data_IF_293715769533
#
_entry.id   IF_293715769533
#
_cell.length_a   1.000
_cell.length_b   1.000
_cell.length_c   1.000
_cell.angle_alpha   90.00
_cell.angle_beta   90.00
_cell.angle_gamma   90.00
#
_symmetry.space_group_name_H-M   'P 1'
#
loop_
_entity.id
_entity.type
_entity.pdbx_description
1 polymer ?
#
# COMPACT_ATOMS: atom_id res chain seq x y z
N UNK A 1 31.89 34.44 -14.86
CA UNK A 1 31.55 32.52 -14.82
C UNK A 1 31.76 32.58 -13.08
N UNK A 2 31.06 32.18 -12.64
CA UNK A 2 31.15 31.31 -11.08
C UNK A 2 32.20 30.17 -10.90
N UNK A 3 32.84 30.38 -10.19
CA UNK A 3 34.28 29.70 -10.48
C UNK A 3 33.92 28.37 -9.62
N UNK A 4 33.45 27.13 -9.89
CA UNK A 4 33.14 25.97 -9.13
C UNK A 4 34.43 25.52 -8.73
N UNK A 5 34.67 26.08 -7.51
CA UNK A 5 35.44 25.02 -6.75
C UNK A 5 35.54 23.83 -6.68
N UNK A 6 36.55 22.86 -7.35
CA UNK A 6 36.78 22.12 -7.75
C UNK A 6 36.85 21.22 -5.88
N UNK A 7 35.64 19.98 -6.18
CA UNK A 7 34.99 20.02 -4.80
C UNK A 7 36.44 18.24 -4.96
N UNK A 8 36.78 18.47 -3.64
CA UNK A 8 38.25 17.37 -3.18
C UNK A 8 37.19 15.87 -3.07
N UNK A 9 36.27 15.74 -3.03
CA UNK A 9 35.49 14.70 -2.36
C UNK A 9 35.51 13.44 -3.81
N UNK A 10 35.85 12.60 -3.89
CA UNK A 10 35.84 11.19 -4.62
C UNK A 10 34.62 11.06 -4.83
N UNK A 11 33.82 10.88 -6.13
CA UNK A 11 32.75 10.49 -6.42
C UNK A 11 31.99 9.49 -5.82
N UNK A 12 33.08 8.10 -5.63
CA UNK A 12 33.31 7.35 -4.97
C UNK A 12 32.52 6.68 -3.57
N UNK A 13 32.56 8.17 -2.78
CA UNK A 13 31.94 8.39 -1.48
C UNK A 13 30.81 8.51 -1.52
N UNK A 14 29.91 8.56 -2.69
CA UNK A 14 28.11 8.59 -2.79
C UNK A 14 27.95 7.13 -3.00
N UNK A 15 28.74 6.17 -3.27
CA UNK A 15 28.31 5.01 -3.32
C UNK A 15 27.55 4.24 -2.24
N UNK A 16 28.53 4.46 -0.82
CA UNK A 16 27.69 3.85 0.20
C UNK A 16 27.09 4.63 0.42
N UNK A 17 26.46 5.78 0.37
CA UNK A 17 25.58 6.28 0.57
C UNK A 17 24.06 5.72 -0.02
N UNK A 18 24.12 5.53 -1.59
CA UNK A 18 22.96 4.92 -2.25
C UNK A 18 22.84 3.66 -1.97
N UNK A 19 23.42 2.79 -1.62
CA UNK A 19 23.71 1.27 -1.02
C UNK A 19 22.91 1.85 0.30
N UNK A 20 23.50 2.12 1.17
CA UNK A 20 22.96 2.48 2.81
C UNK A 20 21.12 2.60 2.23
N UNK A 21 21.17 3.79 1.47
CA UNK A 21 19.53 3.66 1.62
C UNK A 21 18.83 3.25 0.57
N UNK A 22 19.32 2.60 -0.17
CA UNK A 22 18.37 1.81 -1.32
C UNK A 22 18.14 0.16 -0.19
N UNK A 23 19.38 -0.39 0.43
CA UNK A 23 18.79 -1.63 1.19
C UNK A 23 18.02 -1.11 2.33
N UNK A 24 17.74 0.35 2.97
CA UNK A 24 17.02 0.60 3.73
C UNK A 24 15.45 0.21 3.11
N UNK A 25 15.22 0.89 1.99
CA UNK A 25 14.32 1.00 1.49
C UNK A 25 13.82 0.06 0.68
N UNK A 26 14.19 -0.94 0.82
CA UNK A 26 14.08 -2.21 0.07
C UNK A 26 13.36 -2.88 1.23
N UNK A 27 14.42 -3.26 2.18
CA UNK A 27 14.01 -3.98 3.48
C UNK A 27 12.78 -3.19 4.28
N UNK A 28 12.59 -1.66 4.14
CA UNK A 28 11.20 -1.79 4.84
C UNK A 28 10.07 -2.30 4.21
N UNK A 29 10.06 -1.50 2.09
CA UNK A 29 9.04 -1.77 1.60
C UNK A 29 8.67 -3.06 1.04
N UNK A 30 9.76 -4.19 1.12
CA UNK A 30 9.54 -5.14 0.46
C UNK A 30 9.01 -6.08 1.60
N UNK A 31 9.19 -5.98 2.33
CA UNK A 31 9.16 -6.87 4.03
C UNK A 31 7.38 -6.07 4.40
N UNK A 32 7.45 -5.21 4.32
CA UNK A 32 6.27 -4.73 4.73
C UNK A 32 4.82 -5.11 4.07
N UNK A 33 5.16 -5.09 2.69
CA UNK A 33 4.09 -5.58 1.51
C UNK A 33 3.87 -6.71 1.63
N UNK A 34 5.06 -7.77 1.87
CA UNK A 34 5.13 -9.31 1.86
C UNK A 34 4.60 -9.52 3.41
N UNK A 35 4.15 -8.84 4.13
CA UNK A 35 4.05 -8.92 5.93
C UNK A 35 2.19 -9.12 5.60
N UNK A 36 1.63 -7.58 4.67
CA UNK A 36 0.26 -7.10 4.12
C UNK A 36 -0.27 -8.32 3.24
N UNK A 37 0.53 -8.95 2.31
CA UNK A 37 0.25 -9.68 1.48
C UNK A 37 0.20 -10.89 2.56
N UNK A 38 0.88 -11.43 3.39
CA UNK A 38 0.15 -12.79 4.23
C UNK A 38 -0.59 -12.70 4.96
N UNK A 39 -0.92 -11.58 5.42
CA UNK A 39 -2.23 -11.40 6.52
C UNK A 39 -3.65 -10.83 5.85
N UNK A 40 -3.25 -10.79 4.29
CA UNK A 40 -4.69 -10.46 3.54
C UNK A 40 -4.86 -11.39 2.61
N UNK A 41 -6.44 -11.36 2.50
CA UNK A 41 -7.41 -12.23 1.32
C UNK A 41 -6.89 -11.88 -0.21
N UNK A 42 -6.96 -13.26 -0.50
CA UNK A 42 -6.83 -13.32 -2.28
C UNK A 42 -7.69 -12.24 -3.12
N UNK A 43 -8.38 -11.72 -2.56
CA UNK A 43 -9.27 -10.79 -3.10
C UNK A 43 -9.04 -9.19 -3.10
N UNK A 44 -8.00 -9.03 -1.99
CA UNK A 44 -7.91 -7.66 -1.62
C UNK A 44 -6.59 -7.33 -1.69
N UNK A 45 -5.94 -7.90 -2.43
CA UNK A 45 -4.38 -7.84 -2.57
C UNK A 45 -3.96 -6.73 -3.43
N UNK A 46 -4.76 -6.41 -4.48
CA UNK A 46 -4.94 -5.58 -5.20
C UNK A 46 -5.02 -4.29 -4.83
N UNK A 47 -6.01 -4.11 -3.64
CA UNK A 47 -6.46 -3.25 -2.71
C UNK A 47 -5.55 -2.15 -2.04
N UNK A 48 -4.47 -3.34 -1.20
CA UNK A 48 -3.41 -3.56 -0.46
C UNK A 48 -2.36 -2.69 -1.19
N UNK A 49 -2.15 -3.26 -2.75
CA UNK A 49 -1.20 -2.76 -3.40
C UNK A 49 -1.78 -1.03 -3.61
N UNK A 50 -2.93 -0.97 -4.01
CA UNK A 50 -3.08 0.37 -4.42
C UNK A 50 -3.01 1.07 -3.34
N UNK A 51 -3.42 0.96 -1.85
CA UNK A 51 -3.32 1.02 -0.84
C UNK A 51 -1.62 1.56 -0.52
N UNK A 52 -0.87 0.79 -0.46
CA UNK A 52 0.62 1.48 -0.77
C UNK A 52 1.01 1.76 -1.28
N UNK A 53 0.57 2.33 -2.69
CA UNK A 53 0.86 3.33 -3.73
C UNK A 53 0.54 4.60 -2.87
N UNK A 54 -0.83 4.47 -2.59
CA UNK A 54 -1.24 5.92 -2.58
C UNK A 54 -0.20 6.54 -1.06
N UNK A 55 -0.30 5.74 0.16
CA UNK A 55 0.97 6.54 0.74
C UNK A 55 1.87 6.50 0.35
N UNK A 56 3.05 6.28 -0.55
CA UNK A 56 3.79 6.57 -1.27
C UNK A 56 3.64 7.92 -2.09
N UNK A 57 2.45 7.80 -2.80
CA UNK A 57 2.16 9.30 -3.32
C UNK A 57 2.14 10.53 -2.27
N UNK A 58 1.24 10.16 -1.17
CA UNK A 58 1.00 11.00 -0.23
C UNK A 58 2.51 11.43 0.67
N UNK A 59 3.70 10.66 0.51
CA UNK A 59 5.51 11.27 1.16
C UNK A 59 5.36 11.73 0.25
N UNK A 60 5.40 11.17 -1.00
CA UNK A 60 5.87 12.22 -2.00
C UNK A 60 5.74 13.72 -2.40
N UNK A 61 4.04 13.96 -1.65
CA UNK A 61 3.93 15.19 -1.86
C UNK A 61 4.60 16.09 -0.40
N UNK A 62 4.47 15.07 0.18
CA UNK A 62 4.95 16.00 1.80
C UNK A 62 6.31 16.57 1.48
N UNK A 63 7.56 15.80 0.69
CA UNK A 63 8.53 15.64 0.31
C UNK A 63 9.10 17.02 -0.61
N UNK A 64 7.80 17.05 -1.46
CA UNK A 64 7.73 18.06 -2.65
C UNK A 64 7.79 19.13 -1.93
N UNK A 65 6.50 19.41 -0.84
CA UNK A 65 6.35 21.03 -0.31
C UNK A 65 7.03 21.21 0.72
N UNK A 66 7.66 20.48 1.27
CA UNK A 66 8.94 20.62 2.39
C UNK A 66 10.14 20.84 1.18
N UNK A 67 10.36 20.61 -0.66
CA UNK A 67 11.32 21.16 -0.96
C UNK A 67 11.67 22.08 -1.42
N UNK A 68 10.12 22.91 -1.94
CA UNK A 68 10.18 24.23 -2.69
C UNK A 68 9.44 25.18 -1.42
N UNK A 69 8.53 24.97 -0.81
CA UNK A 69 8.03 25.84 0.15
C UNK A 69 8.92 25.95 1.54
N UNK A 70 9.80 24.66 2.10
CA UNK A 70 10.49 25.51 3.36
C UNK A 70 11.21 26.83 2.98
N UNK A 71 11.70 26.87 1.94
CA UNK A 71 13.19 27.94 1.79
C UNK A 71 13.69 27.76 3.08
N UNK A 72 14.38 26.89 3.85
CA UNK A 72 14.80 26.61 4.83
C UNK A 72 16.71 26.11 4.27
N UNK A 73 17.53 26.02 5.43
CA UNK A 73 18.74 25.35 5.10
C UNK A 73 18.58 23.79 5.06
N UNK A 74 19.43 23.48 4.33
CA UNK A 74 19.50 22.11 3.69
C UNK A 74 19.43 20.86 5.12
N UNK A 75 20.27 21.57 6.05
CA UNK A 75 20.70 20.59 7.68
C UNK A 75 19.21 20.53 8.04
N UNK A 76 18.37 21.86 7.78
CA UNK A 76 17.17 21.38 8.63
C UNK A 76 15.65 20.83 8.46
N UNK A 77 16.26 20.43 6.63
CA UNK A 77 15.19 19.50 5.62
C UNK A 77 15.94 18.00 6.39
N UNK A 78 17.05 17.75 6.15
CA UNK A 78 17.63 16.30 6.58
C UNK A 78 16.99 16.18 8.07
N UNK A 79 17.24 17.27 9.02
CA UNK A 79 16.26 16.75 10.82
C UNK A 79 14.98 16.58 10.45
N UNK A 80 14.58 17.17 9.72
CA UNK A 80 13.35 17.29 9.59
C UNK A 80 12.49 15.85 9.13
N UNK A 81 13.02 15.45 8.05
CA UNK A 81 12.99 14.20 7.17
C UNK A 81 13.41 13.23 8.66
N UNK A 82 14.82 13.07 8.87
CA UNK A 82 14.83 12.19 10.24
C UNK A 82 13.81 11.57 11.41
N UNK A 83 13.73 13.23 11.73
CA UNK A 83 12.54 13.50 12.92
C UNK A 83 11.29 12.87 12.53
N UNK A 84 10.52 12.73 11.53
CA UNK A 84 9.77 11.80 10.69
C UNK A 84 9.62 10.77 11.16
N UNK A 85 10.77 10.15 10.16
CA UNK A 85 11.02 8.40 10.31
C UNK A 85 10.70 8.04 11.72
N UNK A 86 11.63 8.86 12.26
CA UNK A 86 11.55 8.21 13.97
C UNK A 86 9.85 8.20 14.79
N UNK A 87 9.32 9.14 14.58
CA UNK A 87 8.08 10.03 14.93
C UNK A 87 7.03 8.12 14.18
N UNK A 88 7.22 8.25 12.81
CA UNK A 88 6.76 6.63 12.34
C UNK A 88 6.90 5.56 12.98
N UNK A 89 8.22 5.28 12.83
CA UNK A 89 9.31 4.06 13.51
C UNK A 89 8.46 3.85 14.98
N UNK A 90 8.22 4.69 15.79
CA UNK A 90 7.94 5.03 17.47
C UNK A 90 6.48 4.81 16.92
N UNK A 91 5.84 4.99 16.00
CA UNK A 91 3.94 4.76 15.96
C UNK A 91 3.78 3.59 15.11
N UNK A 92 4.55 3.28 14.37
CA UNK A 92 4.88 1.62 14.18
C UNK A 92 5.22 0.60 14.81
N UNK A 93 6.19 0.73 15.86
CA UNK A 93 6.77 -0.50 16.99
C UNK A 93 5.27 -0.18 17.81
N UNK A 94 5.15 0.55 18.25
CA UNK A 94 3.74 0.38 19.47
C UNK A 94 2.52 0.11 18.58
N UNK A 95 2.01 0.28 17.64
CA UNK A 95 1.05 -0.38 16.53
C UNK A 95 1.73 -1.96 16.32
N UNK A 96 2.96 -2.42 16.23
CA UNK A 96 3.15 -3.48 16.18
C UNK A 96 3.04 -4.70 17.89
N UNK A 97 3.43 -3.58 18.79
CA UNK A 97 3.60 -4.33 20.14
C UNK A 97 1.90 -4.19 20.49
N UNK A 98 1.20 -3.73 20.28
CA UNK A 98 -0.67 -4.26 19.92
C UNK A 98 -1.13 -5.04 18.66
N UNK A 99 -0.37 -5.24 18.11
CA UNK A 99 -0.73 -6.26 16.82
C UNK A 99 -1.33 -7.47 17.58
N UNK A 100 -2.58 -8.11 17.66
CA UNK A 100 -2.85 -9.77 17.91
C UNK A 100 -2.92 -9.96 16.26
N UNK A 101 -2.07 -11.38 16.19
CA UNK A 101 -1.92 -12.48 15.08
C UNK A 101 -3.40 -12.74 14.97
N UNK A 102 -3.09 -12.53 13.63
CA UNK A 102 -4.71 -13.41 12.83
C UNK A 102 -4.24 -14.41 12.06
N UNK A 103 -4.77 -15.92 12.71
CA UNK A 103 -4.27 -16.82 11.64
C UNK A 103 -4.45 -17.08 10.58
N UNK A 104 -3.67 -17.23 9.53
CA UNK A 104 -4.14 -17.22 7.96
C UNK A 104 -5.30 -18.09 7.58
N UNK A 105 -5.18 -19.56 8.01
CA UNK A 105 -5.69 -20.77 7.90
C UNK A 105 -7.35 -20.22 8.49
N UNK A 106 -7.67 -19.06 9.20
CA UNK A 106 -8.79 -18.80 9.40
C UNK A 106 -9.59 -17.74 8.04
N UNK A 107 -8.59 -17.11 7.87
CA UNK A 107 -9.01 -15.68 6.89
C UNK A 107 -9.61 -16.52 5.44
N UNK A 108 -8.84 -17.68 4.82
CA UNK A 108 -9.15 -18.43 4.15
C UNK A 108 -10.36 -19.20 3.76
N UNK A 109 -10.46 -19.79 5.04
CA UNK A 109 -11.92 -20.07 5.49
C UNK A 109 -13.34 -19.44 5.13
N UNK A 110 -12.97 -18.18 5.90
CA UNK A 110 -13.99 -17.23 5.76
C UNK A 110 -14.28 -16.92 4.48
N UNK A 111 -13.11 -16.15 3.48
CA UNK A 111 -13.60 -16.14 2.74
C UNK A 111 -13.52 -17.02 1.40
N UNK A 112 -13.21 -18.14 1.48
CA UNK A 112 -13.90 -19.14 0.85
C UNK A 112 -15.55 -19.11 0.97
N UNK A 113 -15.96 -19.31 2.37
CA UNK A 113 -17.65 -19.27 2.59
C UNK A 113 -18.23 -18.02 2.14
N UNK A 114 -17.46 -17.05 1.94
CA UNK A 114 -18.43 -15.83 1.49
C UNK A 114 -18.32 -15.95 -0.22
N UNK A 115 -17.30 -16.36 -0.96
CA UNK A 115 -17.19 -16.41 -2.00
C UNK A 115 -18.22 -17.68 -2.70
N UNK A 116 -18.48 -18.50 -1.82
CA UNK A 116 -19.37 -19.49 -2.47
C UNK A 116 -21.41 -18.99 -1.73
N UNK A 117 -20.84 -18.12 -1.02
CA UNK A 117 -22.59 -18.17 -0.75
C UNK A 117 -22.86 -16.73 -1.35
N UNK A 118 -21.76 -15.89 -1.67
CA UNK A 118 -22.34 -15.10 -2.84
C UNK A 118 -22.48 -15.61 -4.66
N UNK A 119 -21.76 -16.25 -4.74
CA UNK A 119 -21.83 -17.61 -6.17
C UNK A 119 -23.28 -17.91 -5.96
N UNK A 120 -23.45 -18.72 -5.24
CA UNK A 120 -25.33 -18.92 -4.52
C UNK A 120 -26.02 -18.25 -4.65
N UNK A 121 -26.03 -17.16 -3.79
CA UNK A 121 -26.95 -15.80 -3.82
C UNK A 121 -27.34 -15.27 -5.37
N UNK A 122 -26.51 -15.15 -6.26
CA UNK A 122 -26.27 -14.60 -7.54
C UNK A 122 -26.81 -15.48 -8.79
N UNK A 123 -26.33 -16.58 -8.32
CA UNK A 123 -27.10 -17.96 -9.36
C UNK A 123 -28.35 -18.12 -9.32
N UNK A 124 -29.11 -18.21 -7.97
CA UNK A 124 -30.85 -18.41 -7.72
C UNK A 124 -31.04 -16.92 -7.49
N UNK A 125 -30.29 -16.07 -7.87
CA UNK A 125 -31.44 -14.37 -8.58
C UNK A 125 -31.37 -14.95 -9.97
N UNK A 126 -30.54 -15.08 -10.83
CA UNK A 126 -30.13 -15.28 -11.83
C UNK A 126 -31.51 -16.34 -12.49
N UNK A 127 -31.80 -17.53 -11.65
CA UNK A 127 -32.47 -18.28 -12.43
C UNK A 127 -33.96 -18.10 -11.82
N UNK A 128 -33.98 -17.25 -10.69
CA UNK A 128 -35.31 -16.46 -9.89
C UNK A 128 -35.70 -15.85 -10.96
N UNK A 129 -34.92 -15.10 -11.82
CA UNK A 129 -35.41 -13.78 -12.81
C UNK A 129 -36.00 -14.49 -13.98
N UNK A 130 -35.05 -15.55 -14.67
CA UNK A 130 -35.03 -16.28 -15.68
C UNK A 130 -35.86 -17.08 -15.79
N UNK A 131 -36.97 -17.92 -14.77
CA UNK A 131 -38.20 -18.72 -14.20
C UNK A 131 -39.44 -17.91 -14.47
N UNK A 132 -39.66 -16.32 -13.75
CA UNK A 132 -40.35 -15.30 -14.03
C UNK A 132 -40.53 -14.63 -15.23
N UNK A 133 -39.19 -14.71 -16.36
CA UNK A 133 -40.00 -14.31 -17.73
C UNK A 133 -39.97 -15.54 -18.51
N UNK A 134 -39.96 -16.59 -17.81
CA UNK A 134 -40.51 -17.70 -18.64
C UNK A 134 -41.91 -17.81 -18.37
N UNK A 135 -42.79 -17.86 -17.28
CA UNK A 135 -43.96 -17.45 -16.75
C UNK A 135 -44.85 -16.20 -17.21
N UNK A 136 -43.96 -15.48 -17.58
CA UNK A 136 -45.14 -14.53 -18.50
C UNK A 136 -46.20 -15.52 -19.73
N UNK A 137 -47.33 -15.18 -19.28
CA UNK A 137 -48.47 -15.52 -20.68
C UNK A 137 -47.65 -14.98 -21.27
N UNK A 138 -47.71 -15.99 -22.69
CA UNK A 138 -47.23 -15.27 -24.20
C UNK A 138 -48.75 -14.45 -24.50
N UNK A 139 -49.30 -13.46 -24.22
CA UNK A 139 -49.95 -12.21 -24.79
C UNK A 139 -49.98 -12.35 -26.19
N UNK A 140 -50.48 -13.83 -27.15
CA UNK A 140 -50.55 -13.71 -28.18
C UNK A 140 -51.21 -12.70 -28.49
N UNK A 141 -51.56 -11.68 -29.05
CA UNK A 141 -53.01 -10.66 -29.89
C UNK A 141 -52.42 -11.16 -31.58
N UNK A 142 -52.90 -11.69 -32.58
CA UNK A 142 -53.48 -11.23 -33.94
C UNK A 142 -53.12 -9.57 -34.14
#
# INVERSE_FOLDING_TARGET
MEDIQANNIHIAWQIPQYVFITAGEVMFSITGLEFSYSQAPASMKSVLQAGWLMTVAFGNVIVLIVAEGAGMEQWTEFLLFAGLLVAVSIIFSIMAYFYTYVDPDQLDKIFEEDTDDEKVESSDRKKNEAVSLIDMPKQTNM
#
